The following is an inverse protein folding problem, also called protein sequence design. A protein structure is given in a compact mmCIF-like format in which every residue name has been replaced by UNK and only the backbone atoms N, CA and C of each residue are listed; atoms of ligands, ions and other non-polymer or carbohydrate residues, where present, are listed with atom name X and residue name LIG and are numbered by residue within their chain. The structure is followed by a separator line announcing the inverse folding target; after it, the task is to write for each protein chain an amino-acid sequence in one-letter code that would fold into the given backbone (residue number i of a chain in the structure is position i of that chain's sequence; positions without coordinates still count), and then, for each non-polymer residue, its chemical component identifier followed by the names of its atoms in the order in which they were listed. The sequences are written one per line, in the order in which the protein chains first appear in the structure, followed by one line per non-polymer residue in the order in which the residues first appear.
data_IF_366578329782
#
_entry.id   IF_366578329782
#
_cell.length_a   1.000
_cell.length_b   1.000
_cell.length_c   1.000
_cell.angle_alpha   90.00
_cell.angle_beta   90.00
_cell.angle_gamma   90.00
#
_symmetry.space_group_name_H-M   'P 1'
#
loop_
_entity.id
_entity.type
_entity.pdbx_description
1 polymer ?
#
# COMPACT_ATOMS: atom_id res chain seq x y z
N UNK A 1 -4.35 8.58 25.32
CA UNK A 1 -3.38 9.36 25.21
C UNK A 1 -3.91 10.15 23.80
N UNK A 2 -4.01 11.42 23.49
CA UNK A 2 -4.23 12.09 22.45
C UNK A 2 -3.19 12.97 22.09
N UNK A 3 -1.86 12.65 22.42
CA UNK A 3 -0.85 13.47 21.85
C UNK A 3 0.09 12.27 21.02
N UNK A 4 0.19 13.33 19.63
CA UNK A 4 1.21 12.71 18.39
C UNK A 4 0.30 12.55 17.35
N UNK A 5 1.29 12.80 15.78
CA UNK A 5 0.65 13.27 15.13
C UNK A 5 -0.06 11.65 14.45
N UNK A 6 0.48 10.99 14.42
CA UNK A 6 0.78 9.35 13.98
C UNK A 6 -0.53 8.44 14.83
N UNK A 7 -1.22 9.25 15.98
CA UNK A 7 -2.07 8.79 16.87
C UNK A 7 -3.61 8.33 16.16
N UNK A 8 -3.54 7.21 15.12
CA UNK A 8 -4.78 6.89 14.42
C UNK A 8 -4.83 5.74 15.00
N UNK A 9 -6.13 5.44 14.45
CA UNK A 9 -7.03 3.82 14.31
C UNK A 9 -6.71 3.08 13.33
N UNK A 10 -7.62 3.21 12.82
CA UNK A 10 -7.58 3.21 11.16
C UNK A 10 -6.99 4.17 9.96
N UNK A 11 -6.25 4.21 9.49
CA UNK A 11 -6.05 4.75 8.08
C UNK A 11 -6.31 4.28 6.97
N UNK A 12 -7.24 4.79 6.20
CA UNK A 12 -7.58 4.01 4.89
C UNK A 12 -6.90 5.90 3.98
N UNK A 13 -6.01 5.01 2.99
CA UNK A 13 -5.29 5.92 1.73
C UNK A 13 -5.35 4.75 0.32
N UNK A 14 -6.30 5.61 -0.44
CA UNK A 14 -6.29 5.20 -2.07
C UNK A 14 -6.71 3.91 -2.19
N UNK A 15 -7.71 3.29 -1.44
CA UNK A 15 -7.83 1.73 -0.99
C UNK A 15 -9.39 1.58 -1.55
N UNK A 16 -9.76 2.01 -2.65
CA UNK A 16 -11.30 1.79 -3.00
C UNK A 16 -11.19 0.12 -2.88
N UNK A 17 -13.04 -0.11 -2.56
CA UNK A 17 -13.46 -1.55 -2.77
C UNK A 17 -13.17 -2.24 -1.30
N UNK A 18 -12.45 -1.99 -0.44
CA UNK A 18 -12.38 -2.43 0.73
C UNK A 18 -13.56 -2.27 1.68
N UNK A 19 -13.96 -3.54 2.60
CA UNK A 19 -14.52 -4.03 3.30
C UNK A 19 -14.07 -3.57 4.78
N UNK A 20 -14.45 -2.35 5.81
CA UNK A 20 -14.41 -2.13 6.74
C UNK A 20 -15.85 -2.63 7.80
N UNK A 21 -15.60 -3.58 8.23
CA UNK A 21 -17.01 -4.50 9.11
C UNK A 21 -16.36 -4.68 10.29
N UNK A 22 -17.52 -4.26 11.31
CA UNK A 22 -17.41 -4.31 12.54
C UNK A 22 -16.01 -4.03 13.83
N UNK A 23 -15.15 -3.30 13.16
CA UNK A 23 -14.34 -2.96 13.88
C UNK A 23 -14.52 -1.97 15.41
N UNK A 24 -14.26 -1.88 15.90
CA UNK A 24 -14.21 -0.76 17.51
C UNK A 24 -12.55 -0.24 17.61
N UNK A 25 -12.95 1.14 17.49
CA UNK A 25 -11.51 2.02 17.53
C UNK A 25 -11.87 2.77 18.52
N UNK A 26 -10.97 3.23 19.32
CA UNK A 26 -11.03 4.14 20.67
C UNK A 26 -9.51 4.65 21.19
N UNK A 27 -9.60 5.82 22.07
CA UNK A 27 -8.65 6.42 22.53
C UNK A 27 -7.78 6.74 21.55
N UNK A 28 -8.09 7.11 20.88
CA UNK A 28 -7.00 7.53 19.49
C UNK A 28 -6.96 9.43 19.36
N UNK A 29 -6.06 10.12 18.58
CA UNK A 29 -6.45 11.06 18.22
C UNK A 29 -7.10 11.06 16.82
N UNK A 30 -7.10 10.81 15.76
CA UNK A 30 -8.12 10.19 14.92
C UNK A 30 -8.74 8.82 14.65
N UNK A 31 -9.97 8.92 15.18
CA UNK A 31 -10.52 6.83 15.24
C UNK A 31 -10.16 6.69 13.88
N UNK A 32 -10.89 7.16 12.34
CA UNK A 32 -10.72 6.88 11.51
C UNK A 32 -10.36 8.04 10.27
N UNK A 33 -9.76 7.64 9.40
CA UNK A 33 -9.03 8.77 8.27
C UNK A 33 -8.88 8.24 7.30
N UNK A 34 -9.22 8.67 6.16
CA UNK A 34 -9.70 8.48 4.65
C UNK A 34 -9.18 9.26 4.29
N UNK A 35 -8.39 9.01 3.02
CA UNK A 35 -7.65 10.11 2.04
C UNK A 35 -7.34 9.15 0.85
N UNK A 36 -7.88 10.18 -0.64
CA UNK A 36 -7.77 9.86 -1.45
C UNK A 36 -8.96 9.17 -1.74
N UNK A 37 -8.94 8.31 -3.25
CA UNK A 37 -9.93 7.33 -3.74
C UNK A 37 -10.24 6.35 -3.02
N UNK A 38 -11.02 6.25 -1.82
CA UNK A 38 -10.95 5.08 -1.20
C UNK A 38 -12.56 4.73 -1.26
N UNK A 39 -12.97 4.49 -2.20
CA UNK A 39 -14.52 4.42 -2.33
C UNK A 39 -14.95 3.11 -2.14
N UNK A 40 -15.69 2.57 -1.20
CA UNK A 40 -16.13 2.09 -0.69
C UNK A 40 -17.29 2.02 0.42
N UNK A 41 -18.48 2.25 -0.83
CA UNK A 41 -20.25 2.47 -0.72
C UNK A 41 -20.69 1.12 0.15
N UNK A 42 -21.35 1.73 0.79
CA UNK A 42 -21.68 0.65 2.12
C UNK A 42 -21.14 0.04 2.56
N UNK A 43 -20.16 0.27 2.29
CA UNK A 43 -18.82 -1.16 2.52
C UNK A 43 -18.28 -0.67 4.28
N UNK A 44 -18.43 0.44 4.43
CA UNK A 44 -17.68 0.78 5.79
C UNK A 44 -19.02 0.62 7.05
N UNK A 45 -19.11 -0.66 7.88
CA UNK A 45 -20.25 -0.77 8.56
C UNK A 45 -19.53 -1.32 9.71
N UNK A 46 -20.79 -0.77 10.90
CA UNK A 46 -20.75 -1.81 11.86
C UNK A 46 -19.56 -1.15 13.02
N UNK A 47 -19.16 -0.15 12.16
CA UNK A 47 -17.31 0.00 13.01
C UNK A 47 -18.03 1.16 14.01
N UNK A 48 -17.63 0.62 15.56
CA UNK A 48 -17.73 1.41 16.74
C UNK A 48 -17.00 2.57 16.96
N UNK A 49 -16.90 3.69 17.09
CA UNK A 49 -16.17 5.22 17.55
C UNK A 49 -16.36 5.10 19.35
N UNK A 50 -15.07 4.91 20.00
CA UNK A 50 -15.42 5.38 21.11
C UNK A 50 -14.63 6.62 21.29
N UNK A 51 -13.66 7.19 22.13
CA UNK A 51 -13.20 8.52 22.50
C UNK A 51 -11.90 8.82 21.68
N UNK A 52 -12.20 9.79 21.09
CA UNK A 52 -11.40 10.54 19.90
C UNK A 52 -11.36 11.88 20.10
N UNK A 53 -10.11 12.66 19.43
CA UNK A 53 -10.22 14.21 18.94
C UNK A 53 -11.07 14.36 18.15
N UNK A 54 -11.06 13.54 16.74
CA UNK A 54 -12.12 13.17 15.49
C UNK A 54 -12.13 11.68 15.57
N UNK A 55 -13.50 10.68 15.35
CA UNK A 55 -13.83 10.01 15.31
C UNK A 55 -14.05 9.64 13.98
N UNK A 56 -14.30 10.27 12.62
CA UNK A 56 -14.39 9.85 11.78
C UNK A 56 -13.54 11.36 10.58
N UNK A 57 -12.18 11.27 10.48
CA UNK A 57 -12.03 12.12 9.58
C UNK A 57 -10.99 12.27 7.52
N UNK A 58 -12.20 12.96 6.69
CA UNK A 58 -11.90 12.99 5.81
C UNK A 58 -11.11 14.47 5.28
N UNK A 59 -9.92 14.24 4.95
CA UNK A 59 -9.18 16.17 5.20
C UNK A 59 -9.80 17.12 4.01
N UNK A 60 -9.97 16.49 2.51
CA UNK A 60 -10.69 17.17 1.77
C UNK A 60 -11.58 16.36 0.53
N UNK A 61 -12.15 17.23 -0.70
CA UNK A 61 -12.73 16.83 -1.50
C UNK A 61 -12.22 15.26 -2.30
N UNK A 62 -10.94 14.87 -2.18
CA UNK A 62 -10.25 14.31 -2.54
C UNK A 62 -10.78 12.87 -1.72
N UNK A 63 -10.92 13.09 -0.58
CA UNK A 63 -11.44 11.47 0.35
C UNK A 63 -12.04 11.13 0.12
N UNK A 64 -12.42 10.40 -0.61
CA UNK A 64 -13.99 9.69 -1.45
C UNK A 64 -13.69 8.15 -0.46
N UNK A 65 -14.56 8.65 0.85
CA UNK A 65 -15.12 6.46 1.19
C UNK A 65 -16.60 6.08 0.46
N UNK A 66 -17.18 7.07 -0.55
CA UNK A 66 -18.68 6.97 -0.87
C UNK A 66 -19.44 6.96 0.29
N UNK A 67 -20.94 7.06 -0.32
CA UNK A 67 -22.45 6.93 0.28
C UNK A 67 -22.36 6.01 1.25
N UNK A 68 -23.14 6.29 2.46
CA UNK A 68 -23.40 5.05 3.55
C UNK A 68 -24.56 4.69 4.12
N UNK A 69 -25.11 4.31 3.56
CA UNK A 69 -27.01 3.87 4.16
C UNK A 69 -26.96 2.35 4.69
N UNK A 70 -27.33 3.13 5.99
CA UNK A 70 -27.82 2.57 7.07
C UNK A 70 -26.97 1.50 7.31
N UNK A 71 -25.47 1.72 7.56
CA UNK A 71 -24.04 0.77 7.91
C UNK A 71 -23.66 0.33 9.21
N UNK A 72 -24.82 1.32 10.01
CA UNK A 72 -24.84 1.21 11.75
C UNK A 72 -23.65 1.25 12.32
N UNK A 73 -22.82 2.30 11.33
CA UNK A 73 -21.84 2.76 12.62
C UNK A 73 -22.12 3.25 13.98
N UNK A 74 -21.41 3.42 14.67
CA UNK A 74 -22.12 3.97 16.28
C UNK A 74 -21.04 4.66 16.83
N UNK A 75 -21.57 5.67 17.39
CA UNK A 75 -20.52 6.71 18.12
C UNK A 75 -20.99 6.84 19.50
N UNK A 76 -19.92 5.77 20.24
CA UNK A 76 -20.08 6.16 21.26
C UNK A 76 -19.49 6.45 22.68
N UNK A 77 -18.67 7.54 21.79
CA UNK A 77 -17.76 8.04 22.99
C UNK A 77 -17.76 9.87 22.04
N UNK A 78 -16.37 9.92 22.24
CA UNK A 78 -15.98 11.56 21.97
C UNK A 78 -15.39 11.71 20.87
N UNK A 79 -15.47 12.59 19.87
CA UNK A 79 -15.17 13.25 19.06
C UNK A 79 -16.20 13.85 17.53
N UNK A 80 -15.55 14.40 16.58
CA UNK A 80 -16.83 15.03 15.93
C UNK A 80 -16.31 14.08 14.42
N UNK A 81 -17.54 13.92 13.86
CA UNK A 81 -17.23 13.37 12.42
C UNK A 81 -16.65 14.44 11.12
N UNK A 82 -16.06 14.75 11.08
CA UNK A 82 -15.22 15.60 10.20
C UNK A 82 -14.88 15.41 8.40
N UNK A 83 -15.63 16.05 7.61
CA UNK A 83 -15.30 16.28 5.95
C UNK A 83 -14.73 17.73 6.03
N UNK A 84 -13.83 18.19 5.60
CA UNK A 84 -13.15 18.72 4.90
C UNK A 84 -13.48 19.27 3.90
N UNK A 85 -14.60 18.65 2.86
CA UNK A 85 -15.30 19.36 2.02
C UNK A 85 -15.84 20.00 2.25
N UNK A 86 -16.52 21.20 1.30
CA UNK A 86 -17.76 22.24 1.20
C UNK A 86 -19.11 21.11 0.87
N UNK A 87 -20.07 21.63 2.13
CA UNK A 87 -20.99 21.40 2.08
C UNK A 87 -21.91 20.08 0.94
N UNK A 88 -22.11 20.70 -0.43
CA UNK A 88 -22.47 20.81 -1.76
C UNK A 88 -21.87 19.69 -2.16
N UNK A 89 -20.29 19.39 -1.54
CA UNK A 89 -19.67 18.36 -1.42
C UNK A 89 -19.91 16.59 -0.95
N UNK A 90 -19.86 17.06 0.40
CA UNK A 90 -19.96 16.18 1.47
C UNK A 90 -21.53 15.48 1.21
N UNK A 91 -22.50 16.30 0.59
CA UNK A 91 -23.80 16.06 -0.08
C UNK A 91 -23.36 14.85 -0.70
N UNK A 92 -23.00 14.65 -1.85
CA UNK A 92 -23.15 13.64 -3.34
C UNK A 92 -22.63 12.47 -2.53
N UNK A 93 -21.83 11.85 -0.99
CA UNK A 93 -21.61 11.03 -0.29
C UNK A 93 -21.89 11.10 0.41
N UNK A 94 -23.31 11.18 1.38
CA UNK A 94 -23.89 11.33 2.39
C UNK A 94 -24.01 9.57 3.34
N UNK A 95 -24.26 10.06 4.78
CA UNK A 95 -24.63 9.43 5.81
C UNK A 95 -26.05 9.24 5.79
N UNK A 96 -26.65 8.38 5.18
CA UNK A 96 -27.77 7.84 5.97
C UNK A 96 -27.78 6.88 7.15
N UNK A 97 -28.85 7.53 8.20
CA UNK A 97 -28.68 7.02 9.36
C UNK A 97 -30.14 6.86 10.05
N UNK A 98 -30.49 5.55 10.32
CA UNK A 98 -31.65 5.60 11.44
C UNK A 98 -31.35 5.78 12.30
N UNK A 99 -31.78 6.57 13.31
CA UNK A 99 -31.85 6.94 14.95
C UNK A 99 -32.79 6.37 15.67
N UNK A 100 -33.85 5.96 15.32
CA UNK A 100 -34.90 5.50 15.72
C UNK A 100 -35.50 4.09 15.94
N UNK A 101 -34.99 3.15 17.61
CA UNK A 101 -35.56 1.79 17.74
C UNK A 101 -36.96 1.56 16.93
N UNK A 102 -37.12 0.43 16.77
CA UNK A 102 -36.17 -0.54 16.99
C UNK A 102 -35.20 -0.98 15.76
N UNK A 103 -35.21 -0.19 14.65
CA UNK A 103 -34.26 -0.71 13.19
C UNK A 103 -33.39 0.54 13.25
N UNK A 104 -33.23 1.34 14.00
CA UNK A 104 -32.28 2.28 14.26
C UNK A 104 -31.75 2.46 15.70
N UNK A 105 -30.45 3.48 16.07
CA UNK A 105 -30.21 3.90 17.25
C UNK A 105 -30.06 5.01 17.41
N UNK A 106 -30.01 5.65 18.27
CA UNK A 106 -29.64 7.44 18.63
C UNK A 106 -27.53 6.99 18.43
N UNK A 107 -27.24 6.10 18.84
CA UNK A 107 -25.69 5.87 18.63
C UNK A 107 -24.95 5.79 17.49
N UNK A 108 -26.38 5.92 16.08
CA UNK A 108 -25.66 6.30 15.09
C UNK A 108 -25.58 7.52 14.29
N UNK A 109 -25.66 8.35 14.99
CA UNK A 109 -24.92 9.96 14.60
C UNK A 109 -23.66 10.11 15.58
N UNK A 110 -23.03 10.95 15.03
CA UNK A 110 -21.78 11.47 15.65
C UNK A 110 -22.16 12.57 16.78
N UNK A 111 -21.76 12.39 18.03
CA UNK A 111 -21.89 13.77 18.77
C UNK A 111 -21.71 15.33 17.94
N UNK A 112 -20.92 15.00 16.82
CA UNK A 112 -21.23 16.28 16.11
C UNK A 112 -20.64 16.02 14.62
N UNK A 113 -21.34 16.71 13.31
CA UNK A 113 -20.01 16.46 12.39
C UNK A 113 -19.79 17.25 12.06
N UNK A 114 -19.14 17.92 10.54
CA UNK A 114 -18.99 19.24 9.95
C UNK A 114 -18.74 17.90 8.54
N UNK A 115 -19.20 18.90 7.22
CA UNK A 115 -20.45 19.93 7.46
C UNK A 115 -21.80 19.47 8.01
N UNK A 116 -22.35 20.63 8.37
CA UNK A 116 -23.72 20.56 8.99
C UNK A 116 -24.37 19.82 7.71
N UNK A 117 -25.79 18.77 7.96
CA UNK A 117 -26.33 18.01 6.81
C UNK A 117 -25.03 16.74 5.89
N UNK A 118 -24.16 16.88 6.68
CA UNK A 118 -23.48 15.37 5.69
C UNK A 118 -24.11 13.80 6.11
N UNK A 119 -24.73 14.05 7.33
CA UNK A 119 -25.49 12.85 8.20
C UNK A 119 -27.19 13.20 7.40
N UNK A 120 -28.04 12.42 6.77
CA UNK A 120 -29.18 12.27 6.55
C UNK A 120 -29.81 11.47 7.52
N UNK A 121 -30.96 11.94 8.42
CA UNK A 121 -32.06 11.49 8.71
C UNK A 121 -32.98 10.39 7.91
N UNK A 122 -33.01 8.62 7.51
CA UNK A 122 -34.16 8.60 7.13
C UNK A 122 -34.34 7.01 7.97
N UNK A 123 -35.67 6.71 8.08
CA UNK A 123 -36.21 5.05 8.90
C UNK A 123 -35.69 3.84 7.74
N UNK A 124 -35.14 3.13 8.25
CA UNK A 124 -34.68 2.27 8.01
C UNK A 124 -35.96 1.16 7.89
N UNK A 125 -36.88 0.47 7.08
CA UNK A 125 -37.81 -0.47 7.39
C UNK A 125 -37.27 -1.75 7.72
N UNK A 126 -36.20 -1.87 7.35
CA UNK A 126 -35.70 -3.29 7.13
C UNK A 126 -34.92 -3.71 8.04
N UNK A 127 -34.49 -4.43 9.05
CA UNK A 127 -33.72 -4.90 10.36
C UNK A 127 -32.32 -5.53 9.27
N UNK A 128 -31.39 -4.85 9.56
CA UNK A 128 -29.85 -5.24 8.88
C UNK A 128 -29.40 -5.82 10.03
N UNK A 129 -28.11 -6.48 9.61
CA UNK A 129 -27.00 -6.90 10.88
C UNK A 129 -25.28 -6.54 10.25
N UNK A 130 -24.89 -5.22 10.55
CA UNK A 130 -23.97 -4.74 9.75
C UNK A 130 -22.64 -5.82 10.02
N UNK A 131 -23.19 -6.73 11.34
CA UNK A 131 -21.75 -7.83 11.93
C UNK A 131 -22.17 -8.74 11.20
N UNK A 132 -23.27 -9.24 10.09
CA UNK A 132 -22.85 -10.27 9.82
C UNK A 132 -21.77 -11.17 8.59
N UNK A 133 -21.45 -11.85 9.11
CA UNK A 133 -19.45 -12.66 8.49
C UNK A 133 -19.68 -12.34 7.29
N UNK A 134 -21.27 -13.16 6.70
CA UNK A 134 -21.07 -13.53 5.31
C UNK A 134 -21.54 -11.96 4.40
N UNK A 135 -21.74 -10.58 5.00
CA UNK A 135 -21.58 -9.50 4.74
C UNK A 135 -20.51 -9.10 4.57
N UNK A 136 -19.57 -9.22 6.03
CA UNK A 136 -18.40 -9.18 6.16
C UNK A 136 -17.41 -9.75 4.66
N UNK A 137 -17.18 -10.45 4.41
CA UNK A 137 -16.67 -11.59 3.21
C UNK A 137 -16.43 -10.84 2.04
N UNK A 138 -17.92 -10.58 1.89
CA UNK A 138 -18.00 -10.09 0.04
C UNK A 138 -18.33 -8.68 0.15
N UNK A 139 -17.34 -8.12 -0.51
CA UNK A 139 -17.53 -6.68 -0.78
C UNK A 139 -18.77 -6.42 -1.57
N UNK A 140 -19.02 -5.61 -1.28
CA UNK A 140 -20.57 -4.90 -2.15
C UNK A 140 -20.35 -4.00 -3.25
N UNK A 141 -20.37 -4.39 -4.31
CA UNK A 141 -20.24 -3.34 -5.53
C UNK A 141 -21.64 -3.17 -5.75
N UNK A 142 -22.42 -2.21 -6.44
CA UNK A 142 -23.65 -1.76 -6.78
C UNK A 142 -23.10 -0.80 -7.83
N UNK A 143 -23.50 -1.63 -8.82
CA UNK A 143 -22.76 -1.47 -10.74
C UNK A 143 -23.99 -0.03 -10.84
N UNK A 144 -25.02 0.25 -10.38
CA UNK A 144 -25.37 1.97 -10.22
C UNK A 144 -26.07 2.55 -9.49
N UNK A 145 -25.17 2.61 -8.15
CA UNK A 145 -25.21 3.25 -7.34
C UNK A 145 -24.49 4.48 -8.28
N UNK A 146 -25.58 6.17 -7.18
CA UNK A 146 -24.82 7.33 -7.27
C UNK A 146 -23.55 7.66 -7.45
N UNK A 147 -23.01 6.62 -6.39
CA UNK A 147 -21.43 6.88 -6.72
C UNK A 147 -20.75 6.73 -7.83
N UNK A 148 -21.42 5.53 -8.31
CA UNK A 148 -20.74 4.80 -9.71
C UNK A 148 -21.31 5.97 -10.83
N UNK A 149 -22.01 6.10 -10.75
CA UNK A 149 -23.00 6.78 -11.62
C UNK A 149 -22.07 8.26 -11.93
N UNK A 150 -21.86 8.66 -10.87
CA UNK A 150 -21.16 10.21 -10.74
C UNK A 150 -19.38 9.80 -11.03
N UNK A 151 -18.79 8.97 -10.42
CA UNK A 151 -17.54 8.77 -11.30
C UNK A 151 -17.60 8.10 -12.41
N UNK A 152 -18.60 7.76 -12.74
CA UNK A 152 -18.30 7.12 -14.63
C UNK A 152 -18.60 8.38 -15.26
N UNK A 153 -18.98 9.35 -15.03
CA UNK A 153 -19.49 10.70 -15.29
C UNK A 153 -18.62 11.83 -15.44
N UNK A 154 -17.38 11.17 -14.52
CA UNK A 154 -16.40 12.36 -14.73
C UNK A 154 -16.30 13.53 -13.71
N UNK A 155 -16.57 13.12 -12.37
CA UNK A 155 -16.61 14.10 -11.52
C UNK A 155 -15.88 14.96 -11.34
N UNK A 156 -15.80 16.48 -11.58
CA UNK A 156 -14.94 17.18 -11.64
C UNK A 156 -14.81 18.31 -10.26
N UNK A 157 -14.88 18.21 -9.49
CA UNK A 157 -14.92 18.21 -8.14
C UNK A 157 -13.68 17.48 -7.22
N UNK A 158 -13.35 16.52 -8.16
CA UNK A 158 -12.16 15.69 -7.67
C UNK A 158 -11.20 16.17 -8.25
N UNK A 159 -9.66 15.83 -8.29
CA UNK A 159 -8.37 15.90 -8.53
C UNK A 159 -8.40 14.64 -9.98
N UNK A 160 -7.78 15.01 -10.75
CA UNK A 160 -7.73 14.33 -11.98
C UNK A 160 -6.93 12.79 -11.55
N UNK A 161 -6.06 13.27 -10.53
CA UNK A 161 -5.50 11.56 -9.98
C UNK A 161 -6.39 10.43 -9.67
N UNK A 162 -7.21 11.28 -8.40
CA UNK A 162 -8.17 10.39 -7.85
C UNK A 162 -9.33 9.74 -8.49
N UNK A 163 -9.75 11.09 -9.65
CA UNK A 163 -10.88 10.32 -10.23
C UNK A 163 -10.18 9.45 -11.00
N UNK A 164 -9.16 9.44 -11.80
CA UNK A 164 -8.87 8.47 -12.92
C UNK A 164 -8.78 7.05 -11.96
N UNK A 165 -8.43 7.18 -10.87
CA UNK A 165 -8.06 5.80 -9.94
C UNK A 165 -9.27 5.35 -9.71
N UNK A 166 -10.28 6.06 -9.31
CA UNK A 166 -11.72 5.49 -8.87
C UNK A 166 -12.39 5.20 -10.73
N UNK A 167 -12.08 5.90 -11.12
CA UNK A 167 -12.76 5.15 -12.59
C UNK A 167 -11.91 4.12 -12.97
N UNK A 168 -10.60 3.72 -12.40
CA UNK A 168 -10.46 2.62 -12.65
C UNK A 168 -10.84 1.31 -12.16
N UNK A 169 -10.88 1.28 -10.86
CA UNK A 169 -12.12 0.80 -9.91
C UNK A 169 -13.46 0.40 -9.93
N UNK A 170 -13.87 1.37 -10.35
CA UNK A 170 -15.69 0.85 -10.91
C UNK A 170 -15.35 0.41 -12.52
N UNK A 171 -14.26 0.77 -13.09
CA UNK A 171 -14.12 -0.12 -14.42
C UNK A 171 -13.85 -1.48 -14.53
N UNK A 172 -13.19 -1.81 -13.82
CA UNK A 172 -13.14 -2.99 -13.07
C UNK A 172 -13.97 -3.67 -12.58
N UNK A 173 -14.86 -3.17 -11.60
CA UNK A 173 -15.70 -3.86 -10.69
C UNK A 173 -17.26 -3.85 -11.83
N UNK A 174 -17.51 -3.27 -12.92
CA UNK A 174 -18.18 -3.01 -13.82
C UNK A 174 -18.67 -3.95 -15.04
N UNK A 175 -16.93 -4.83 -15.05
CA UNK A 175 -16.83 -5.39 -15.91
C UNK A 175 -17.38 -6.87 -16.02
N UNK A 176 -17.92 -7.53 -16.78
CA UNK A 176 -19.34 -8.58 -17.02
C UNK A 176 -20.10 -8.36 -16.29
N UNK A 177 -20.97 -6.98 -15.13
CA UNK A 177 -21.42 -6.56 -14.92
C UNK A 177 -23.04 -6.37 -15.91
N UNK A 178 -24.05 -6.93 -15.32
CA UNK A 178 -24.88 -5.72 -16.26
C UNK A 178 -25.63 -4.77 -16.08
N UNK A 179 -25.48 -3.62 -16.98
CA UNK A 179 -25.63 -2.13 -16.60
C UNK A 179 -26.72 -2.23 -17.97
N UNK A 180 -27.77 -1.10 -17.35
CA UNK A 180 -29.01 -0.47 -17.67
C UNK A 180 -28.89 1.20 -18.04
N UNK A 181 -28.03 1.90 -17.37
CA UNK A 181 -27.51 3.41 -17.19
C UNK A 181 -26.68 3.74 -18.65
N UNK A 182 -27.20 4.62 -19.33
CA UNK A 182 -26.45 5.21 -20.39
C UNK A 182 -25.25 5.40 -20.34
N UNK A 183 -24.99 6.50 -18.63
CA UNK A 183 -23.80 6.89 -19.32
C UNK A 183 -22.77 6.09 -18.52
N UNK A 184 -23.19 4.83 -17.70
CA UNK A 184 -22.14 3.96 -17.35
C UNK A 184 -22.06 3.05 -18.84
N UNK A 185 -22.71 3.02 -19.68
CA UNK A 185 -22.66 2.27 -20.64
C UNK A 185 -21.44 3.10 -21.38
N UNK A 186 -21.83 4.30 -21.70
CA UNK A 186 -20.89 5.48 -22.68
C UNK A 186 -19.50 5.54 -21.87
N UNK A 187 -19.23 5.32 -20.32
CA UNK A 187 -18.11 5.36 -19.44
C UNK A 187 -17.55 4.02 -20.19
N UNK A 188 -18.15 2.93 -20.01
CA UNK A 188 -17.28 1.33 -20.51
C UNK A 188 -16.62 1.70 -22.07
N UNK A 189 -17.79 1.81 -23.07
CA UNK A 189 -17.36 1.86 -24.18
C UNK A 189 -16.10 2.78 -24.77
N UNK A 190 -15.98 3.91 -23.70
CA UNK A 190 -14.89 4.98 -23.99
C UNK A 190 -13.34 4.71 -23.20
N UNK A 191 -13.76 3.92 -21.61
CA UNK A 191 -12.50 3.79 -21.01
C UNK A 191 -12.10 2.21 -21.63
N UNK A 192 -12.72 1.16 -22.52
CA UNK A 192 -11.91 0.25 -23.64
C UNK A 192 -11.13 0.58 -24.09
N UNK A 193 -10.76 1.73 -24.85
CA UNK A 193 -9.50 2.11 -25.66
C UNK A 193 -8.93 3.43 -24.98
N UNK A 194 -9.09 3.91 -23.75
CA UNK A 194 -8.38 4.62 -22.92
C UNK A 194 -7.27 3.68 -22.37
N UNK A 195 -6.92 4.81 -21.05
CA UNK A 195 -5.36 3.96 -20.29
C UNK A 195 -6.25 3.47 -19.56
N UNK A 196 -7.43 4.00 -19.14
CA UNK A 196 -8.37 2.94 -17.99
C UNK A 196 -8.64 1.65 -18.05
N UNK A 197 -8.99 1.23 -19.46
CA UNK A 197 -9.45 -0.23 -19.90
C UNK A 197 -8.36 -1.14 -20.26
N UNK A 198 -7.29 -0.55 -21.02
CA UNK A 198 -5.59 -0.68 -21.30
C UNK A 198 -4.65 -1.02 -20.26
N UNK A 199 -4.72 -0.50 -19.17
CA UNK A 199 -3.91 -0.51 -17.82
C UNK A 199 -5.25 -1.79 -16.73
N UNK A 200 -6.09 -1.53 -17.06
CA UNK A 200 -7.31 -2.56 -16.57
C UNK A 200 -6.76 -4.38 -17.23
N UNK A 201 -7.31 -3.96 -18.12
CA UNK A 201 -6.85 -5.71 -18.87
C UNK A 201 -5.23 -5.96 -19.15
N UNK A 202 -3.97 -5.42 -18.51
CA UNK A 202 -2.97 -5.52 -18.44
C UNK A 202 -3.06 -6.02 -16.94
N UNK A 203 -4.02 -5.58 -15.62
CA UNK A 203 -3.85 -5.89 -14.49
C UNK A 203 -4.67 -7.62 -14.76
N UNK A 204 -5.24 -7.71 -15.05
CA UNK A 204 -6.16 -9.12 -15.68
C UNK A 204 -5.01 -9.51 -15.76
N UNK A 205 -4.76 -9.68 -17.04
CA UNK A 205 -4.20 -10.37 -17.78
C UNK A 205 -2.28 -11.11 -16.49
N UNK A 206 -1.82 -10.16 -15.80
CA UNK A 206 -1.42 -10.18 -14.89
C UNK A 206 -1.61 -10.98 -13.30
N UNK A 207 -2.59 -11.01 -13.21
CA UNK A 207 -3.30 -11.37 -12.67
C UNK A 207 -3.39 -13.38 -13.23
N UNK A 208 -3.65 -13.28 -13.94
CA UNK A 208 -4.21 -14.49 -15.01
C UNK A 208 -3.02 -15.17 -15.14
N UNK A 209 -1.63 -14.73 -15.65
CA UNK A 209 -0.60 -15.35 -15.38
C UNK A 209 0.05 -16.38 -14.10
N UNK A 210 -0.57 -16.05 -12.83
CA UNK A 210 0.37 -16.33 -11.56
C UNK A 210 -1.04 -17.42 -11.15
N UNK A 211 -2.34 -17.46 -11.60
CA UNK A 211 -3.26 -18.85 -11.54
C UNK A 211 -2.28 -20.18 -12.06
N UNK A 212 -2.40 -21.09 -10.76
CA UNK A 212 -1.91 -22.07 -11.05
C UNK A 212 -3.04 -22.89 -11.84
N UNK A 213 -2.79 -23.27 -13.25
CA UNK A 213 -3.51 -24.24 -13.67
C UNK A 213 -4.08 -25.22 -12.94
N UNK A 214 -5.81 -25.97 -13.33
CA UNK A 214 -6.32 -26.66 -12.65
C UNK A 214 -5.39 -28.25 -13.18
N UNK A 215 -4.54 -28.48 -13.94
CA UNK A 215 -3.73 -29.40 -14.60
C UNK A 215 -2.94 -29.43 -13.45
N UNK A 216 -1.68 -28.51 -13.30
CA UNK A 216 -0.79 -28.33 -12.34
C UNK A 216 -1.19 -28.84 -11.13
N UNK A 217 -1.80 -27.46 -10.38
CA UNK A 217 -2.46 -27.95 -9.23
C UNK A 217 -2.64 -29.36 -8.37
N UNK A 218 -3.31 -30.24 -9.04
CA UNK A 218 -3.36 -31.75 -8.53
C UNK A 218 -1.82 -32.18 -8.68
N UNK A 219 -1.12 -32.19 -9.76
CA UNK A 219 0.13 -32.80 -9.63
C UNK A 219 0.95 -32.32 -8.70
N UNK A 220 1.05 -30.74 -8.30
CA UNK A 220 1.35 -30.23 -6.64
C UNK A 220 1.06 -31.01 -5.46
N UNK A 221 0.15 -31.28 -5.29
CA UNK A 221 -0.81 -31.72 -4.48
C UNK A 221 -0.73 -33.31 -4.47
N UNK A 222 -0.49 -34.01 -5.20
CA UNK A 222 -0.13 -35.49 -5.34
C UNK A 222 1.25 -35.64 -5.27
N UNK A 223 2.42 -34.60 -5.39
CA UNK A 223 3.68 -34.80 -5.12
C UNK A 223 3.83 -34.41 -3.58
N UNK A 224 3.45 -33.67 -2.98
CA UNK A 224 3.20 -33.39 -1.16
C UNK A 224 2.79 -34.57 -0.45
N UNK A 225 1.52 -34.96 -1.16
CA UNK A 225 1.24 -36.35 -0.58
C UNK A 225 2.14 -37.60 -0.50
N UNK A 226 2.69 -37.94 -1.65
CA UNK A 226 3.50 -38.86 -1.95
C UNK A 226 4.71 -38.67 -1.04
N UNK A 227 5.57 -37.12 -1.49
CA UNK A 227 6.61 -36.59 -0.61
C UNK A 227 6.46 -37.35 1.07
N UNK A 228 5.10 -36.76 1.87
CA UNK A 228 4.84 -37.30 2.99
C UNK A 228 4.89 -38.59 3.66
N UNK A 229 3.94 -39.58 2.80
CA UNK A 229 3.87 -40.94 2.61
C UNK A 229 5.60 -41.49 2.55
N UNK A 230 6.12 -41.26 1.86
CA UNK A 230 7.63 -41.80 1.60
C UNK A 230 8.19 -41.17 2.85
N UNK A 231 8.84 -39.96 3.36
CA UNK A 231 9.19 -40.05 4.15
C UNK A 231 8.82 -40.33 5.70
N UNK A 232 7.49 -41.26 5.96
CA UNK A 232 7.18 -41.79 7.23
C UNK A 232 7.29 -43.42 6.94
N UNK A 233 7.52 -43.81 5.63
CA UNK A 233 8.16 -45.11 5.20
C UNK A 233 9.71 -44.94 5.57
N UNK A 234 10.04 -43.91 5.18
CA UNK A 234 11.59 -43.74 5.52
C UNK A 234 11.81 -44.21 7.19
N UNK A 235 11.54 -43.00 8.07
CA UNK A 235 11.55 -43.40 9.14
C UNK A 235 10.90 -44.63 9.93
N UNK A 236 9.59 -45.41 9.30
CA UNK A 236 9.10 -46.82 9.78
C UNK A 236 10.47 -47.57 9.62
N UNK A 237 11.39 -47.64 8.10
CA UNK A 237 12.44 -48.30 7.87
C UNK A 237 13.98 -48.26 8.39
N UNK A 238 13.72 -46.81 9.34
CA UNK A 238 14.64 -46.21 10.47
C UNK A 238 14.57 -46.93 11.87
N UNK A 239 13.31 -46.72 11.52
CA UNK A 239 12.71 -47.46 13.38
C UNK A 239 13.00 -49.03 13.67
N UNK A 240 12.75 -49.97 12.11
CA UNK A 240 13.15 -51.00 12.05
C UNK A 240 14.11 -51.75 12.40
N UNK A 241 15.46 -50.90 11.26
CA UNK A 241 16.82 -50.74 11.31
C UNK A 241 17.40 -51.25 12.99
N UNK A 242 16.85 -50.23 14.12
CA UNK A 242 17.22 -50.64 15.71
C UNK A 242 17.25 -51.74 16.10
N UNK A 243 15.95 -52.69 15.80
CA UNK A 243 16.27 -54.13 16.04
C UNK A 243 16.35 -55.28 15.02
N UNK A 244 16.47 -54.97 14.04
CA UNK A 244 17.05 -55.60 12.55
C UNK A 244 17.77 -56.90 13.27
N UNK A 245 17.49 -58.03 12.93
CA UNK A 245 18.72 -59.22 12.85
C UNK A 245 20.17 -58.85 11.31
N UNK A 246 21.04 -59.74 11.12
CA UNK A 246 21.52 -59.58 10.24
C UNK A 246 21.02 -59.48 8.99
N UNK A 247 20.18 -60.42 8.46
CA UNK A 247 19.33 -60.73 7.48
C UNK A 247 18.34 -59.79 7.30
N UNK A 248 17.31 -59.61 7.65
CA UNK A 248 16.65 -58.02 8.30
C UNK A 248 16.90 -57.00 7.56
N UNK A 249 18.21 -56.91 8.17
CA UNK A 249 19.14 -55.02 7.98
C UNK A 249 19.56 -54.90 6.11
N UNK A 250 19.96 -56.34 5.80
CA UNK A 250 19.90 -56.23 4.24
C UNK A 250 18.83 -55.91 3.63
N UNK A 251 17.67 -56.49 4.27
CA UNK A 251 16.57 -56.28 2.95
C UNK A 251 15.72 -54.40 3.51
N UNK A 252 16.20 -54.57 4.85
CA UNK A 252 15.42 -53.51 5.07
C UNK A 252 16.43 -51.97 4.16
N UNK A 253 17.86 -52.28 3.94
CA UNK A 253 18.58 -51.04 3.52
C UNK A 253 18.38 -51.12 2.05
N UNK A 254 17.93 -51.94 1.27
CA UNK A 254 17.96 -52.15 0.36
C UNK A 254 16.52 -51.74 0.00
N UNK A 255 15.29 -51.70 0.56
CA UNK A 255 13.96 -51.21 0.90
C UNK A 255 14.14 -49.23 1.09
N UNK A 256 15.13 -49.09 1.79
CA UNK A 256 15.52 -47.64 2.20
C UNK A 256 15.88 -46.70 1.17
N UNK A 257 16.86 -47.53 0.56
CA UNK A 257 17.65 -47.13 -0.99
C UNK A 257 16.38 -46.97 -2.44
N UNK A 258 15.56 -47.95 -2.30
CA UNK A 258 14.34 -47.40 -3.20
C UNK A 258 13.25 -46.30 -2.65
N UNK A 259 13.24 -46.10 -1.27
CA UNK A 259 12.24 -44.84 -1.16
C UNK A 259 13.74 -43.77 -0.94
N UNK A 260 14.45 -43.66 -0.72
CA UNK A 260 15.38 -42.73 -1.47
C UNK A 260 15.07 -42.08 -2.72
N UNK A 261 15.11 -43.60 -3.67
CA UNK A 261 14.80 -42.80 -4.84
C UNK A 261 13.85 -42.60 -5.70
N UNK A 262 12.41 -42.87 -4.82
CA UNK A 262 11.95 -42.20 -4.93
C UNK A 262 11.52 -40.81 -4.60
N UNK A 263 11.85 -40.25 -3.88
CA UNK A 263 12.12 -39.09 -3.28
C UNK A 263 12.98 -37.91 -4.18
N UNK A 264 14.04 -38.67 -4.58
CA UNK A 264 14.69 -38.18 -5.61
C UNK A 264 13.91 -37.89 -6.96
N UNK A 265 12.95 -38.68 -7.34
CA UNK A 265 11.98 -38.45 -8.52
C UNK A 265 11.26 -38.16 -7.89
N UNK A 266 10.07 -38.04 -7.39
CA UNK A 266 9.51 -36.26 -6.33
C UNK A 266 9.85 -34.90 -6.49
N UNK A 267 11.26 -35.07 -6.34
CA UNK A 267 11.76 -33.80 -6.33
C UNK A 267 11.76 -33.20 -8.13
N UNK A 268 12.45 -34.33 -8.49
CA UNK A 268 12.89 -34.11 -10.10
C UNK A 268 11.82 -33.47 -10.90
N UNK A 269 10.42 -34.66 -10.73
CA UNK A 269 8.87 -33.65 -11.29
C UNK A 269 8.55 -32.64 -10.53
N UNK A 270 8.54 -32.01 -8.96
CA UNK A 270 7.74 -31.23 -8.21
C UNK A 270 9.30 -29.69 -9.35
N UNK A 271 10.42 -29.93 -9.53
CA UNK A 271 11.08 -29.38 -10.42
C UNK A 271 10.90 -28.94 -11.94
N UNK A 272 10.24 -29.86 -12.30
CA UNK A 272 9.36 -29.39 -13.69
C UNK A 272 8.66 -29.01 -13.70
N UNK A 273 7.89 -29.11 -12.66
CA UNK A 273 6.70 -27.73 -12.57
C UNK A 273 6.50 -26.77 -12.26
N UNK A 274 7.50 -26.57 -11.21
CA UNK A 274 7.95 -25.21 -11.09
C UNK A 274 8.59 -24.51 -12.04
N UNK A 275 9.33 -25.10 -13.13
CA UNK A 275 9.76 -24.49 -14.36
C UNK A 275 9.02 -24.21 -15.41
N UNK A 276 8.03 -25.26 -15.26
CA UNK A 276 6.24 -25.18 -16.25
C UNK A 276 5.89 -23.72 -15.57
N UNK A 277 5.66 -23.06 -14.62
CA UNK A 277 4.84 -22.14 -13.76
C UNK A 277 5.70 -20.88 -14.12
N UNK A 278 7.39 -21.07 -13.77
CA UNK A 278 7.87 -19.73 -14.23
C UNK A 278 7.97 -19.43 -15.80
N UNK A 279 8.17 -20.17 -16.26
CA UNK A 279 8.24 -20.26 -18.10
C UNK A 279 6.61 -19.76 -18.68
N UNK A 280 5.64 -20.15 -17.69
CA UNK A 280 4.30 -19.51 -18.15
C UNK A 280 4.43 -17.94 -17.89
N UNK A 281 4.79 -17.54 -16.30
CA UNK A 281 4.93 -16.12 -16.09
C UNK A 281 5.65 -15.29 -16.98
N UNK A 282 7.18 -16.35 -16.92
CA UNK A 282 7.69 -15.34 -17.97
C UNK A 282 7.53 -15.15 -19.30
N UNK A 283 6.85 -15.90 -19.88
CA UNK A 283 6.10 -15.23 -21.01
C UNK A 283 4.75 -14.44 -21.06
N UNK A 284 4.21 -14.71 -19.92
CA UNK A 284 3.25 -13.67 -19.99
C UNK A 284 3.65 -12.02 -19.95
N UNK A 285 5.19 -11.94 -18.96
CA UNK A 285 5.44 -10.85 -18.39
C UNK A 285 6.26 -9.96 -19.82
N UNK A 286 6.73 -11.15 -21.01
CA UNK A 286 7.43 -10.43 -22.00
C UNK A 286 5.87 -9.90 -22.51
N UNK A 287 4.98 -10.47 -23.05
CA UNK A 287 3.95 -9.79 -24.15
C UNK A 287 3.19 -8.72 -23.76
N UNK A 288 3.04 -9.00 -21.55
CA UNK A 288 2.41 -7.68 -21.07
C UNK A 288 3.89 -6.34 -21.07
N UNK A 289 5.05 -6.90 -21.26
CA UNK A 289 5.59 -5.58 -21.71
C UNK A 289 5.58 -4.71 -22.68
N UNK A 290 5.21 -5.93 -23.97
CA UNK A 290 4.83 -5.22 -25.50
C UNK A 290 3.67 -4.13 -25.63
N UNK A 291 2.36 -4.81 -24.40
CA UNK A 291 1.25 -4.16 -24.94
C UNK A 291 1.42 -2.94 -24.23
N UNK A 292 2.47 -2.87 -22.27
CA UNK A 292 2.49 -1.83 -22.07
C UNK A 292 3.35 -0.24 -22.86
N UNK A 293 3.99 -0.62 -23.35
CA UNK A 293 4.77 0.43 -24.23
C UNK A 293 4.06 0.44 -25.49
N UNK A 294 2.77 0.16 -25.76
CA UNK A 294 1.59 0.85 -26.67
C UNK A 294 0.53 1.59 -25.91
N UNK A 295 0.62 1.78 -24.80
CA UNK A 295 0.04 2.38 -23.57
C UNK A 295 0.15 4.19 -23.67
N UNK A 296 -1.11 4.70 -24.43
CA UNK A 296 -0.53 6.09 -24.18
C UNK A 296 -1.14 6.58 -22.75
N UNK A 297 0.20 7.12 -22.44
CA UNK A 297 -0.04 7.89 -20.61
C UNK A 297 0.56 9.43 -21.05
N UNK A 298 -0.26 10.47 -20.07
CA UNK A 298 0.11 11.87 -20.78
C UNK A 298 -0.15 12.56 -19.33
N UNK A 299 -0.46 11.99 -18.51
CA UNK A 299 -0.07 12.27 -16.78
C UNK A 299 0.79 11.71 -16.37
N UNK A 300 1.12 11.84 -15.02
CA UNK A 300 2.27 12.33 -14.61
C UNK A 300 1.95 10.23 -13.61
N UNK A 301 0.67 10.36 -13.28
CA UNK A 301 -0.05 8.89 -12.55
C UNK A 301 -0.20 8.16 -13.61
N UNK A 302 -0.28 8.38 -14.80
CA UNK A 302 -0.16 7.42 -15.92
C UNK A 302 1.06 6.99 -16.26
N UNK A 303 1.80 7.91 -16.48
CA UNK A 303 3.43 7.39 -16.94
C UNK A 303 3.93 6.31 -15.73
N UNK A 304 3.61 7.31 -14.65
CA UNK A 304 3.98 6.59 -13.36
C UNK A 304 3.90 5.05 -13.57
N UNK A 305 2.39 4.92 -13.84
CA UNK A 305 1.79 3.07 -13.76
C UNK A 305 2.64 2.44 -14.91
N UNK A 306 2.38 3.34 -16.16
CA UNK A 306 3.78 2.53 -17.35
C UNK A 306 4.96 2.46 -16.99
N UNK A 307 5.45 2.94 -16.51
CA UNK A 307 7.24 3.10 -16.15
C UNK A 307 7.36 2.03 -14.79
N UNK A 308 6.72 1.72 -14.10
CA UNK A 308 6.31 0.75 -12.80
C UNK A 308 5.98 -0.20 -13.49
N UNK A 309 5.13 -0.69 -14.38
CA UNK A 309 4.72 -1.95 -15.28
C UNK A 309 6.24 -2.43 -15.67
N UNK A 310 6.74 -1.18 -16.77
CA UNK A 310 7.78 -2.01 -17.50
C UNK A 310 8.85 -2.81 -16.49
N UNK A 311 9.22 -2.09 -15.62
CA UNK A 311 10.23 -2.73 -14.60
C UNK A 311 9.61 -3.99 -14.12
N UNK A 312 8.65 -3.75 -13.48
CA UNK A 312 8.14 -4.78 -13.17
C UNK A 312 7.89 -6.50 -13.97
N UNK A 313 7.65 -5.96 -15.34
CA UNK A 313 7.62 -6.59 -16.19
C UNK A 313 8.51 -7.19 -16.68
N UNK A 314 9.72 -6.62 -16.51
CA UNK A 314 11.17 -6.77 -16.77
C UNK A 314 12.05 -7.35 -15.38
N UNK A 315 11.46 -7.46 -14.19
CA UNK A 315 11.75 -8.25 -13.25
C UNK A 315 11.08 -9.51 -13.31
N UNK A 316 9.85 -9.88 -13.44
CA UNK A 316 9.10 -10.88 -13.85
C UNK A 316 10.02 -12.08 -15.00
N UNK A 317 9.98 -11.52 -16.06
CA UNK A 317 10.33 -12.19 -17.51
C UNK A 317 12.17 -12.60 -16.69
N UNK A 318 12.29 -12.15 -15.91
CA UNK A 318 13.91 -12.74 -15.45
C UNK A 318 14.04 -13.49 -14.64
N UNK A 319 14.57 -14.39 -15.41
CA UNK A 319 14.93 -16.25 -13.86
C UNK A 319 16.03 -15.67 -13.24
N UNK A 320 16.97 -15.04 -13.87
CA UNK A 320 18.21 -15.46 -12.86
C UNK A 320 18.93 -13.79 -13.25
N UNK A 321 18.34 -12.34 -13.91
CA UNK A 321 18.48 -11.31 -13.55
C UNK A 321 17.76 -9.98 -12.71
N UNK A 322 18.55 -9.61 -11.99
CA UNK A 322 18.12 -8.45 -10.78
C UNK A 322 18.20 -7.29 -11.82
N UNK A 323 17.13 -6.40 -11.49
CA UNK A 323 16.91 -4.96 -12.31
C UNK A 323 18.10 -4.37 -11.89
N UNK A 324 18.48 -3.52 -12.79
CA UNK A 324 19.56 -2.73 -12.79
C UNK A 324 19.72 -1.35 -12.02
N UNK A 325 20.79 -0.98 -11.84
CA UNK A 325 20.82 0.68 -11.01
C UNK A 325 19.58 1.29 -11.61
N UNK A 326 19.97 1.87 -12.70
CA UNK A 326 18.65 2.37 -13.19
C UNK A 326 17.02 2.40 -13.33
N UNK A 327 17.02 0.64 -13.23
CA UNK A 327 15.28 0.16 -12.72
C UNK A 327 15.66 0.87 -11.61
N UNK A 328 16.27 0.65 -10.65
CA UNK A 328 16.29 1.18 -8.96
C UNK A 328 16.12 2.63 -9.11
N UNK A 329 16.80 3.39 -9.65
CA UNK A 329 16.62 4.59 -9.70
C UNK A 329 15.08 5.18 -10.09
N UNK A 330 14.94 4.94 -11.11
CA UNK A 330 13.89 4.87 -10.96
C UNK A 330 12.39 4.86 -10.45
N UNK A 331 12.64 3.85 -10.26
CA UNK A 331 11.07 2.81 -8.71
C UNK A 331 11.92 3.98 -7.66
N UNK A 332 12.76 4.29 -7.42
CA UNK A 332 13.28 5.55 -6.15
C UNK A 332 12.40 6.61 -6.52
N UNK A 333 12.85 7.33 -7.53
CA UNK A 333 12.21 8.55 -8.20
C UNK A 333 10.35 8.13 -8.24
N UNK A 334 9.95 7.13 -8.16
CA UNK A 334 8.10 7.29 -8.24
C UNK A 334 7.81 6.95 -6.93
N UNK A 335 9.02 6.24 -5.95
CA UNK A 335 8.34 5.92 -4.83
C UNK A 335 8.34 7.16 -3.54
N UNK A 336 9.51 8.33 -4.07
CA UNK A 336 9.60 9.43 -3.19
C UNK A 336 8.42 10.69 -3.76
N UNK A 337 7.43 10.34 -4.47
CA UNK A 337 6.13 11.21 -4.76
C UNK A 337 5.16 11.17 -4.05
N UNK A 338 4.88 12.42 -4.51
CA UNK A 338 3.44 12.34 -3.51
C UNK A 338 2.84 11.63 -3.86
N UNK A 339 1.82 10.44 -3.12
CA UNK A 339 0.78 9.94 -3.88
C UNK A 339 -0.54 10.07 -4.24
N UNK A 340 -0.81 11.87 -4.15
CA UNK A 340 -1.79 12.74 -4.66
C UNK A 340 -1.25 13.06 -5.81
N UNK A 341 -0.14 12.90 -6.20
CA UNK A 341 -0.17 13.51 -7.54
C UNK A 341 0.51 11.94 -8.12
N UNK A 342 1.77 11.46 -8.00
CA UNK A 342 1.86 10.39 -8.39
C UNK A 342 1.15 9.09 -8.90
N UNK A 343 0.03 8.96 -8.11
CA UNK A 343 -1.03 7.86 -8.19
C UNK A 343 -0.66 6.88 -7.32
N UNK A 344 -1.40 5.38 -7.45
CA UNK A 344 -1.38 4.74 -6.78
C UNK A 344 0.21 3.76 -7.05
N UNK A 345 0.93 4.58 -8.62
CA UNK A 345 2.19 3.61 -8.89
C UNK A 345 3.30 3.79 -7.72
N UNK A 346 3.16 5.30 -7.13
CA UNK A 346 3.54 5.59 -6.12
C UNK A 346 4.08 4.27 -4.98
N UNK A 347 2.69 3.75 -4.42
CA UNK A 347 2.69 2.76 -3.61
C UNK A 347 2.87 0.84 -4.03
N UNK A 348 2.97 0.75 -5.02
CA UNK A 348 3.70 -0.55 -5.73
C UNK A 348 5.23 -0.33 -6.31
N UNK A 349 5.49 0.92 -6.16
CA UNK A 349 6.81 1.34 -6.42
C UNK A 349 7.84 0.90 -4.71
N UNK A 350 6.96 1.54 -3.83
CA UNK A 350 7.44 1.55 -2.65
C UNK A 350 7.55 -0.32 -2.44
N UNK A 351 6.52 -0.63 -2.04
CA UNK A 351 6.44 -2.39 -2.46
C UNK A 351 7.12 -3.35 -2.67
N UNK A 352 7.25 -3.41 -4.37
CA UNK A 352 8.77 -3.30 -5.25
C UNK A 352 10.09 -3.18 -5.11
N UNK A 353 10.57 -1.93 -4.39
CA UNK A 353 11.76 -1.64 -4.13
C UNK A 353 12.10 -2.14 -2.76
N UNK A 354 11.12 -2.28 -1.59
CA UNK A 354 10.96 -3.59 -0.22
C UNK A 354 11.70 -4.76 -0.71
N UNK A 355 10.81 -5.38 -1.72
CA UNK A 355 10.91 -6.86 -2.24
C UNK A 355 12.30 -7.20 -2.69
N UNK A 356 12.89 -5.78 -3.67
CA UNK A 356 14.09 -6.11 -4.25
C UNK A 356 15.32 -5.94 -3.45
N UNK A 357 15.28 -4.68 -2.51
CA UNK A 357 16.11 -4.23 -1.40
C UNK A 357 16.34 -4.95 -0.47
N UNK A 358 15.30 -5.62 0.10
CA UNK A 358 14.88 -6.59 1.48
C UNK A 358 15.12 -5.82 2.29
N UNK A 359 15.04 -4.42 2.31
CA UNK A 359 14.72 -3.50 3.25
C UNK A 359 13.87 -2.43 3.73
N UNK A 360 12.71 -2.28 4.68
CA UNK A 360 11.93 -1.56 4.91
C UNK A 360 12.51 -0.09 4.99
N UNK A 361 11.93 0.94 3.98
CA UNK A 361 11.92 1.98 3.89
C UNK A 361 10.97 3.10 4.36
N UNK A 362 10.94 3.35 5.47
CA UNK A 362 9.87 4.61 5.67
C UNK A 362 9.81 6.00 5.05
N UNK A 363 8.54 6.00 4.40
CA UNK A 363 8.15 7.41 3.53
C UNK A 363 6.81 7.97 4.28
N UNK A 364 7.32 9.39 4.64
CA UNK A 364 6.59 10.58 5.29
C UNK A 364 6.16 10.87 3.94
N UNK A 365 4.84 10.64 4.02
CA UNK A 365 3.91 11.02 2.87
C UNK A 365 3.57 12.39 3.25
N UNK A 366 3.13 12.87 4.57
CA UNK A 366 2.81 14.12 5.21
C UNK A 366 3.87 15.16 4.85
N UNK A 367 5.49 14.76 4.74
CA UNK A 367 6.16 15.81 3.76
C UNK A 367 6.22 16.02 2.31
N UNK A 368 6.22 14.80 1.55
CA UNK A 368 6.38 14.92 0.47
C UNK A 368 5.06 15.28 -0.23
N UNK A 369 3.93 15.33 0.55
CA UNK A 369 2.54 15.63 0.16
C UNK A 369 2.14 17.14 0.49
N UNK A 370 3.05 17.73 1.82
CA UNK A 370 3.02 19.11 2.49
C UNK A 370 2.81 20.45 1.40
N UNK A 371 3.00 20.12 -0.34
CA UNK A 371 2.66 21.35 -1.01
C UNK A 371 1.11 21.68 -1.23
N UNK A 372 0.54 22.24 0.11
CA UNK A 372 -0.76 22.32 -0.36
C UNK A 372 -2.07 22.33 0.97
N UNK A 373 -1.51 21.11 2.01
CA UNK A 373 -2.24 21.33 3.80
C UNK A 373 -1.78 22.32 4.08
N UNK A 374 -2.82 23.04 4.40
CA UNK A 374 -3.33 24.14 5.45
C UNK A 374 -3.52 23.29 6.61
N UNK A 375 -2.82 23.56 7.56
CA UNK A 375 -3.15 22.90 9.02
C UNK A 375 -4.36 23.40 9.37
N UNK A 376 -5.70 22.52 9.44
CA UNK A 376 -6.48 23.18 10.43
C UNK A 376 -6.10 22.81 11.86
N UNK A 377 -5.61 23.71 12.22
CA UNK A 377 -5.00 23.76 13.89
C UNK A 377 -6.44 24.07 14.77
N UNK A 378 -6.87 22.94 15.23
CA UNK A 378 -7.30 23.00 16.65
C UNK A 378 -6.95 23.88 17.10
N UNK A 379 -8.06 25.18 17.77
CA UNK A 379 -8.10 26.26 18.65
C UNK A 379 -7.85 25.28 20.05
N UNK A 380 -6.80 25.44 20.39
CA UNK A 380 -6.30 25.14 21.90
C UNK A 380 -5.27 26.40 22.52
N UNK A 381 -6.45 27.12 23.56
CA UNK A 381 -5.74 27.52 24.30
C UNK A 381 -4.80 27.19 24.84
N UNK A 382 -3.61 28.76 24.62
CA UNK A 382 -2.65 28.07 26.02
C UNK A 382 -1.73 27.38 26.07
N UNK A 383 -0.13 27.81 25.66
CA UNK A 383 0.71 27.20 25.81
C UNK A 383 1.42 26.10 25.41
N UNK A 384 2.25 26.05 24.21
CA UNK A 384 3.59 25.86 24.30
C UNK A 384 4.41 26.43 23.11
N UNK A 385 5.57 26.67 23.80
CA UNK A 385 6.69 27.52 22.74
C UNK A 385 6.91 26.18 20.93
N UNK A 386 6.72 26.64 20.14
CA UNK A 386 6.85 25.81 19.02
C UNK A 386 7.80 26.33 18.14
N UNK A 387 9.02 25.99 18.22
CA UNK A 387 10.74 26.27 17.78
C UNK A 387 10.13 25.37 16.22
N UNK A 388 10.32 25.26 15.04
CA UNK A 388 10.32 24.73 13.58
C UNK A 388 11.46 23.74 13.98
N UNK A 389 12.17 22.57 14.08
CA UNK A 389 13.02 22.24 14.60
C UNK A 389 13.90 21.43 13.18
N UNK A 390 15.07 22.14 12.71
CA UNK A 390 15.44 21.79 11.17
C UNK A 390 15.92 20.21 11.16
N UNK A 391 14.97 19.46 10.18
CA UNK A 391 15.39 18.40 10.27
C UNK A 391 16.13 18.04 9.34
N UNK A 392 17.34 16.80 9.37
CA UNK A 392 18.68 16.19 8.26
C UNK A 392 18.21 15.89 7.27
N UNK A 393 18.50 15.29 5.87
CA UNK A 393 17.88 14.20 5.03
C UNK A 393 19.51 13.50 4.44
N UNK A 394 20.02 12.42 4.56
CA UNK A 394 21.42 11.87 4.53
C UNK A 394 20.96 10.96 2.90
N UNK A 395 21.32 11.47 1.55
CA UNK A 395 21.08 10.09 0.90
C UNK A 395 22.85 10.26 -0.13
N UNK A 396 23.02 9.21 -1.05
CA UNK A 396 22.37 7.78 -0.72
C UNK A 396 22.93 7.31 0.74
N UNK A 397 22.43 6.17 1.01
CA UNK A 397 22.96 4.83 2.21
C UNK A 397 21.91 3.92 2.21
N UNK A 398 23.13 3.10 1.84
CA UNK A 398 24.31 2.77 1.94
C UNK A 398 25.11 4.02 0.79
N UNK A 399 26.50 4.35 0.64
CA UNK A 399 26.38 5.59 -0.07
C UNK A 399 27.93 4.70 -0.05
N UNK A 400 28.08 5.11 -2.44
CA UNK A 400 29.10 4.58 -3.17
C UNK A 400 30.74 5.80 -2.60
N UNK A 401 29.95 6.93 -3.80
CA UNK A 401 31.52 8.06 -3.65
C UNK A 401 31.08 9.13 -3.33
N UNK A 402 29.87 9.53 -2.89
CA UNK A 402 29.42 10.80 -1.88
C UNK A 402 28.30 10.49 -1.11
N UNK A 403 27.76 11.82 -0.06
CA UNK A 403 26.83 11.83 0.33
C UNK A 403 26.21 12.96 0.43
N UNK A 404 25.05 13.46 -0.13
CA UNK A 404 24.12 14.47 0.03
C UNK A 404 23.81 14.84 1.30
N UNK A 405 23.83 15.51 2.12
CA UNK A 405 22.91 16.38 2.92
C UNK A 405 22.04 17.49 2.91
N UNK A 406 20.41 17.36 3.20
CA UNK A 406 20.17 18.32 2.90
C UNK A 406 18.91 18.65 4.06
N UNK A 407 18.31 20.13 4.22
CA UNK A 407 17.29 20.45 5.25
C UNK A 407 17.12 21.57 4.52
N UNK A 408 15.91 22.00 5.35
CA UNK A 408 14.48 22.40 5.14
C UNK A 408 15.10 23.91 5.37
N UNK A 409 15.21 24.56 6.34
CA UNK A 409 15.12 25.80 6.01
C UNK A 409 16.67 26.42 5.60
N UNK A 410 16.84 27.59 4.69
CA UNK A 410 18.09 28.24 4.37
C UNK A 410 19.06 28.46 5.83
N UNK A 411 20.23 28.25 5.78
CA UNK A 411 21.28 28.20 6.80
C UNK A 411 21.62 29.63 7.56
N UNK A 412 20.66 29.47 8.77
CA UNK A 412 20.92 31.31 9.01
C UNK A 412 22.40 31.42 9.92
N UNK A 413 23.35 30.37 10.09
CA UNK A 413 24.61 30.58 9.92
C UNK A 413 25.53 29.55 9.87
N UNK A 414 26.81 29.43 9.24
CA UNK A 414 27.76 28.75 9.01
C UNK A 414 27.77 27.83 9.61
N UNK A 415 27.59 26.30 9.21
CA UNK A 415 27.71 25.19 9.48
C UNK A 415 28.92 24.24 9.29
N UNK A 416 28.99 23.25 10.13
CA UNK A 416 29.74 21.82 9.35
C UNK A 416 29.22 20.72 9.90
N UNK A 417 29.70 19.72 8.64
CA UNK A 417 29.92 18.21 8.42
C UNK A 417 30.30 17.71 8.71
N UNK A 418 30.91 16.39 9.64
CA UNK A 418 31.98 15.84 9.73
C UNK A 418 31.88 14.11 9.81
N UNK A 419 32.08 13.81 8.76
CA UNK A 419 31.96 12.14 8.60
C UNK A 419 33.34 11.96 9.19
N UNK A 420 33.21 10.85 10.55
CA UNK A 420 34.11 9.52 11.16
C UNK A 420 33.84 8.04 11.32
N UNK A 421 34.74 7.46 11.27
CA UNK A 421 34.61 6.11 11.44
C UNK A 421 33.99 6.33 12.34
N UNK A 422 33.48 4.19 12.94
CA UNK A 422 33.19 3.76 14.62
C UNK A 422 33.93 3.94 15.78
N UNK A 423 35.27 4.85 15.49
CA UNK A 423 36.10 5.03 16.66
C UNK A 423 36.27 6.09 16.85
N UNK A 424 35.51 7.19 16.08
CA UNK A 424 35.41 8.83 16.01
C UNK A 424 36.64 9.51 15.74
N UNK A 425 37.05 8.83 14.43
CA UNK A 425 38.28 9.66 14.21
C UNK A 425 37.94 10.13 12.47
N UNK A 426 37.89 11.70 12.29
CA UNK A 426 37.15 12.37 11.40
C UNK A 426 37.88 11.92 9.87
N UNK A 427 37.15 11.45 8.93
CA UNK A 427 37.42 11.09 7.74
C UNK A 427 37.60 12.17 6.70
N UNK A 428 36.15 13.26 6.72
CA UNK A 428 36.22 14.01 5.74
C UNK A 428 35.18 15.35 6.74
N UNK A 429 35.53 16.32 6.48
CA UNK A 429 34.59 17.50 7.06
C UNK A 429 34.85 18.49 5.97
N UNK A 430 33.07 19.59 6.23
CA UNK A 430 32.58 19.95 4.82
C UNK A 430 31.83 21.40 5.75
N UNK A 431 32.43 22.54 5.50
CA UNK A 431 31.62 23.93 5.76
C UNK A 431 30.25 24.21 4.91
N UNK A 432 29.46 24.28 6.14
CA UNK A 432 27.75 24.44 5.22
C UNK A 432 28.23 26.17 5.48
N UNK A 433 28.01 26.60 4.03
CA UNK A 433 27.62 27.94 3.91
C UNK A 433 26.20 28.19 4.33
N UNK A 434 26.39 30.06 4.51
CA UNK A 434 25.27 30.48 4.82
C UNK A 434 24.01 30.52 3.59
N UNK A 435 23.07 30.35 4.21
CA UNK A 435 21.94 30.32 3.07
C UNK A 435 22.31 28.95 2.09
N UNK A 436 22.28 28.28 2.29
CA UNK A 436 22.51 26.87 1.58
C UNK A 436 21.46 25.84 2.36
N UNK A 437 20.98 24.97 1.59
CA UNK A 437 20.06 23.70 2.14
C UNK A 437 20.16 22.92 1.97
N UNK A 438 21.92 22.32 1.14
CA UNK A 438 22.13 21.52 1.23
C UNK A 438 23.73 21.31 1.34
N UNK A 439 24.35 20.29 1.41
CA UNK A 439 25.75 20.13 0.97
C UNK A 439 26.08 18.50 0.28
N UNK A 440 27.32 18.48 -0.38
CA UNK A 440 27.40 17.33 -0.68
C UNK A 440 29.18 16.77 -0.32
N UNK A 441 29.10 15.97 0.29
CA UNK A 441 30.53 15.00 0.86
C UNK A 441 31.08 14.11 0.12
N UNK A 442 32.15 14.29 -0.50
CA UNK A 442 32.92 12.65 -0.93
C UNK A 442 33.17 12.02 -0.32
N UNK A 443 33.54 11.12 -0.50
CA UNK A 443 33.39 9.21 0.57
C UNK A 443 34.91 9.07 -0.06
N UNK A 444 35.63 9.91 -1.16
CA UNK A 444 36.78 9.44 -1.05
C UNK A 444 37.86 9.31 0.21
N UNK A 445 38.31 8.06 -0.02
CA UNK A 445 38.95 7.42 1.15
C UNK A 445 38.40 6.62 2.35
N UNK A 446 37.09 6.47 2.12
CA UNK A 446 36.13 5.65 3.12
C UNK A 446 36.29 4.31 2.70
N UNK A 447 36.82 3.23 3.66
CA UNK A 447 36.38 1.92 3.35
C UNK A 447 35.44 1.35 3.32
N UNK A 448 34.90 0.21 3.20
CA UNK A 448 33.32 -0.36 2.91
C UNK A 448 33.41 0.13 4.75
N UNK A 449 32.19 -0.01 5.24
CA UNK A 449 32.10 -0.27 6.80
C UNK A 449 30.96 0.94 6.81
N UNK A 450 30.92 0.91 8.41
CA UNK A 450 30.04 1.87 9.14
C UNK A 450 30.43 2.91 9.42
N UNK A 451 30.19 4.37 9.33
CA UNK A 451 30.73 5.68 9.75
C UNK A 451 29.45 6.30 10.31
N UNK A 452 29.76 7.62 10.89
CA UNK A 452 29.09 8.67 12.35
C UNK A 452 29.05 9.61 10.86
N UNK A 453 27.99 10.28 10.29
CA UNK A 453 27.91 11.51 10.37
C UNK A 453 27.60 12.78 11.29
N UNK A 454 28.69 13.63 11.74
CA UNK A 454 28.18 14.73 12.69
C UNK A 454 27.70 15.69 12.06
N UNK A 455 26.30 16.56 12.07
CA UNK A 455 26.28 17.51 11.38
C UNK A 455 25.90 18.70 12.94
N UNK A 456 26.20 19.64 12.59
CA UNK A 456 26.35 21.21 13.44
C UNK A 456 25.85 22.29 12.55
N UNK A 457 24.61 22.60 12.92
CA UNK A 457 23.99 23.52 11.59
C UNK A 457 23.30 24.40 13.29
N UNK A 458 23.11 25.51 12.63
CA UNK A 458 21.44 26.50 12.83
C UNK A 458 21.79 26.71 14.96
N UNK A 459 22.73 26.01 15.46
CA UNK A 459 22.78 25.75 16.97
C UNK A 459 22.25 24.22 17.39
N UNK A 460 21.42 23.47 16.31
CA UNK A 460 21.27 21.80 16.21
C UNK A 460 22.38 21.57 15.90
N UNK A 461 22.79 20.32 16.34
CA UNK A 461 23.67 19.00 16.78
C UNK A 461 22.96 17.88 16.67
N UNK A 462 23.09 17.11 14.99
CA UNK A 462 23.14 15.62 15.22
C UNK A 462 23.58 14.50 14.61
N UNK A 463 23.81 13.51 14.57
CA UNK A 463 24.51 12.29 13.84
C UNK A 463 23.29 11.28 12.86
N UNK A 464 23.71 11.12 12.03
CA UNK A 464 23.30 9.88 11.14
C UNK A 464 24.48 8.80 11.04
N UNK A 465 23.74 7.61 10.68
CA UNK A 465 24.80 6.45 10.47
C UNK A 465 24.69 6.33 8.99
N UNK A 466 26.37 6.05 8.39
CA UNK A 466 26.27 6.15 7.22
C UNK A 466 26.78 4.69 6.66
N UNK A 467 26.52 3.94 5.68
CA UNK A 467 26.92 2.84 5.26
C UNK A 467 27.63 3.27 4.23
N UNK A 468 29.19 2.55 4.30
CA UNK A 468 30.12 3.12 2.80
C UNK A 468 29.94 1.42 2.15
N UNK A 469 29.92 1.55 0.81
CA UNK A 469 29.90 0.30 -0.08
C UNK A 469 30.51 0.34 -1.40
N UNK A 470 31.66 -0.24 -1.63
CA UNK A 470 32.19 -0.03 -3.30
C UNK A 470 31.69 -0.86 -4.19
#
# INVERSE_FOLDING_TARGET
GLGGPGNIGIEIVASPGNVYCCNTVGNTRLGVSVSGGSLATDNFRGTTFGNHATSLYLPDVNAVLGSQSHTQNKWTGTGAAVYGAPFNIAQLYPFTIDITPPNGSPDNEPVSHSPTGWFAYDENPTTSTACDPSVCMTPLFYSESDDVKRIAGGDTSLSPVTLWELQRYIYAGLTGQYVQDAGILSFLSQSDTSSIGTFHNLDRRLAESFQIDTAVSPQLQAIFYHTNEKMESLKSIDQFLLQADSVQTIEALESRKVVVNDLYELSEQQQNLIQVLENNVTSAANGLSDENEGILATTIFEINTKTLNAIYFKYLASSDQMLDSTDIAVLQTIAFQCPATGGNAVYKARALLMVIMHELSVYDDQASCSQGQALIVPTRDGHDTNTPQQRFLVFPNPAKDNIQVTWLEAAKQSGQVVLSDIYGRPICRKTIPLGSNSCVLSLQGASNGLYILHIDLDGIRTAEKIVVKY
#
